data_IF_197848621913
#
_entry.id   IF_197848621913
#
_cell.length_a   1.000
_cell.length_b   1.000
_cell.length_c   1.000
_cell.angle_alpha   90.00
_cell.angle_beta   90.00
_cell.angle_gamma   90.00
#
_symmetry.space_group_name_H-M   'P 1'
#
loop_
_entity.id
_entity.type
_entity.pdbx_description
1 polymer ?
#
# COMPACT_ATOMS: atom_id res chain seq x y z
N UNK A 1 31.82 7.50 -20.00
CA UNK A 1 31.55 6.54 -20.92
C UNK A 1 30.15 5.54 -20.82
N UNK A 2 29.43 6.02 -21.46
CA UNK A 2 27.78 5.34 -21.68
C UNK A 2 28.04 4.19 -21.90
N UNK A 3 27.75 3.42 -20.89
CA UNK A 3 27.55 1.30 -21.27
C UNK A 3 26.48 1.55 -22.46
N UNK A 4 26.69 1.22 -23.10
CA UNK A 4 25.87 0.71 -24.61
C UNK A 4 24.65 -0.33 -24.26
N UNK A 5 23.95 -0.08 -23.53
CA UNK A 5 22.85 -1.23 -23.53
C UNK A 5 22.47 -1.94 -24.78
N UNK A 6 23.14 -3.51 -24.63
CA UNK A 6 22.79 -4.62 -25.77
C UNK A 6 21.75 -5.13 -25.81
N UNK A 7 20.89 -4.98 -24.99
CA UNK A 7 19.70 -5.63 -24.57
C UNK A 7 18.47 -5.08 -23.28
N UNK A 8 17.73 -4.50 -23.38
CA UNK A 8 16.63 -4.12 -22.54
C UNK A 8 15.21 -5.38 -22.22
N UNK A 9 15.73 -6.16 -21.64
CA UNK A 9 15.05 -6.99 -21.29
C UNK A 9 14.40 -7.61 -19.54
N UNK A 10 13.11 -7.62 -19.79
CA UNK A 10 12.58 -8.16 -18.04
C UNK A 10 13.39 -9.37 -17.89
N UNK A 11 13.75 -9.38 -16.56
CA UNK A 11 14.31 -10.34 -15.87
C UNK A 11 13.47 -10.75 -14.87
N UNK A 12 13.51 -12.09 -14.21
CA UNK A 12 12.48 -12.74 -13.14
C UNK A 12 13.77 -12.59 -12.22
N UNK A 13 13.51 -12.14 -11.31
CA UNK A 13 14.36 -12.28 -9.81
C UNK A 13 14.09 -13.14 -8.97
N UNK A 14 14.72 -14.17 -8.23
CA UNK A 14 14.53 -14.74 -6.87
C UNK A 14 14.35 -13.96 -6.06
N UNK A 15 13.71 -14.00 -4.57
CA UNK A 15 14.42 -13.02 -3.73
C UNK A 15 14.19 -13.99 -2.57
N UNK A 16 14.75 -14.16 -0.99
CA UNK A 16 15.18 -14.73 -0.40
C UNK A 16 14.18 -15.13 0.80
N UNK A 17 12.81 -14.65 0.96
CA UNK A 17 12.04 -15.05 2.00
C UNK A 17 10.84 -14.95 1.05
N UNK A 18 10.14 -15.99 1.22
CA UNK A 18 8.70 -15.68 0.46
C UNK A 18 7.74 -14.94 1.05
N UNK A 19 6.90 -13.81 0.25
CA UNK A 19 6.37 -13.19 0.75
C UNK A 19 4.70 -14.20 0.53
N UNK A 20 3.90 -14.03 1.27
CA UNK A 20 2.78 -14.69 0.65
C UNK A 20 2.26 -14.45 -0.32
N UNK A 21 1.50 -14.80 -1.19
CA UNK A 21 0.52 -14.54 -2.29
C UNK A 21 -0.66 -13.39 -1.47
N UNK A 22 -0.45 -12.02 -2.04
CA UNK A 22 -1.54 -11.09 -1.27
C UNK A 22 -2.09 -10.26 -2.78
N UNK A 23 -3.42 -9.84 -2.80
CA UNK A 23 -3.91 -8.50 -3.08
C UNK A 23 -4.46 -7.80 -2.48
N UNK A 24 -4.58 -6.24 -2.94
CA UNK A 24 -4.95 -5.13 -2.31
C UNK A 24 -3.95 -4.98 -1.34
N UNK A 25 -2.31 -4.93 -1.56
CA UNK A 25 -1.34 -4.72 -0.44
C UNK A 25 -0.69 -3.34 -1.10
N UNK A 26 -0.29 -2.43 -0.20
CA UNK A 26 0.17 -1.20 -0.79
C UNK A 26 2.33 -1.72 -0.92
N UNK A 27 2.26 -0.98 -1.86
CA UNK A 27 4.02 -1.23 -2.01
C UNK A 27 4.21 0.32 -2.11
N UNK A 28 5.85 1.00 -2.10
CA UNK A 28 6.35 1.87 -2.16
C UNK A 28 7.88 1.74 -1.56
N UNK A 29 8.90 2.99 -1.82
CA UNK A 29 9.73 2.78 -1.84
C UNK A 29 10.16 3.69 -0.31
N UNK A 30 10.79 3.19 0.76
CA UNK A 30 11.11 3.29 1.66
C UNK A 30 12.54 4.70 1.25
N UNK A 31 13.94 4.27 0.56
CA UNK A 31 14.53 4.85 0.16
C UNK A 31 14.86 4.48 -1.42
N UNK A 32 16.30 4.73 -1.75
CA UNK A 32 16.38 4.50 -3.07
C UNK A 32 16.94 3.38 -3.14
N UNK A 33 17.29 2.47 -2.14
CA UNK A 33 17.22 0.66 -2.56
C UNK A 33 16.00 -0.44 -1.92
N UNK A 34 15.51 0.15 -1.29
CA UNK A 34 14.54 -0.64 -0.75
C UNK A 34 12.53 -0.42 -0.81
N UNK A 35 12.47 -1.36 -1.49
CA UNK A 35 11.19 -1.43 -1.50
C UNK A 35 10.20 -2.07 -0.38
N UNK A 36 9.21 -1.31 0.05
CA UNK A 36 8.53 -1.82 1.09
C UNK A 36 6.83 -2.22 -0.02
N UNK A 37 6.40 -3.50 1.12
CA UNK A 37 5.22 -4.06 0.83
C UNK A 37 5.02 -4.10 2.24
N UNK A 38 3.09 -3.39 2.55
CA UNK A 38 2.06 -2.97 3.19
C UNK A 38 1.08 -4.16 3.21
N UNK A 39 0.91 -4.74 3.87
CA UNK A 39 -0.46 -5.35 4.24
C UNK A 39 -1.69 -5.87 3.14
N UNK A 40 -2.38 -6.24 3.12
CA UNK A 40 -3.24 -6.79 1.48
C UNK A 40 -3.68 -7.84 2.39
N UNK A 41 -4.87 -8.81 1.34
CA UNK A 41 -5.98 -9.96 1.54
C UNK A 41 -4.93 -11.27 0.69
N UNK A 42 -5.07 -12.09 1.31
CA UNK A 42 -4.81 -13.43 0.62
C UNK A 42 -5.24 -15.04 1.37
N UNK A 43 -4.14 -15.69 0.56
CA UNK A 43 -4.26 -16.90 1.41
C UNK A 43 -2.72 -17.49 1.18
N UNK A 44 -2.33 -18.18 2.75
CA UNK A 44 -1.12 -18.39 2.93
C UNK A 44 -0.58 -19.64 1.84
N UNK A 45 -1.55 -20.50 1.44
CA UNK A 45 -1.33 -21.47 0.60
C UNK A 45 -1.31 -21.47 -0.83
N UNK A 46 -2.16 -19.81 -1.23
CA UNK A 46 -1.60 -19.29 -2.53
C UNK A 46 -3.07 -20.08 -3.53
N UNK A 47 -4.29 -20.53 -2.33
CA UNK A 47 -5.41 -20.92 -3.27
C UNK A 47 -6.39 -19.73 -2.68
N UNK A 48 -7.43 -19.12 -3.37
CA UNK A 48 -8.11 -17.97 -3.41
C UNK A 48 -9.23 -18.20 -3.40
N UNK A 49 -9.75 -19.63 -3.25
CA UNK A 49 -11.06 -20.02 -2.91
C UNK A 49 -12.11 -19.79 -1.28
N UNK A 50 -10.76 -20.10 -0.42
CA UNK A 50 -10.96 -20.85 1.06
C UNK A 50 -10.13 -19.89 2.29
N UNK A 51 -10.11 -19.63 2.96
CA UNK A 51 -9.51 -19.03 3.71
C UNK A 51 -8.68 -17.41 3.61
N UNK A 52 -9.59 -16.81 3.05
CA UNK A 52 -8.96 -15.30 2.68
C UNK A 52 -8.11 -14.55 4.21
N UNK A 53 -6.97 -14.27 4.20
CA UNK A 53 -7.33 -13.29 5.50
C UNK A 53 -6.70 -12.13 5.23
N UNK A 54 -7.00 -11.22 6.27
CA UNK A 54 -6.01 -10.01 5.66
C UNK A 54 -5.03 -9.62 6.19
N UNK A 55 -3.85 -9.53 5.79
CA UNK A 55 -2.28 -8.99 6.38
C UNK A 55 -2.28 -7.79 6.60
N UNK A 56 -1.48 -7.44 7.68
CA UNK A 56 -1.10 -6.57 8.55
C UNK A 56 0.45 -6.30 8.80
N UNK A 57 1.05 -7.15 7.57
CA UNK A 57 2.78 -7.37 8.01
C UNK A 57 3.21 -6.00 6.97
N UNK A 58 4.58 -5.61 7.51
CA UNK A 58 5.78 -5.12 6.72
C UNK A 58 6.71 -5.74 6.29
N UNK A 59 6.74 -6.05 4.88
CA UNK A 59 7.84 -6.18 4.46
C UNK A 59 9.02 -5.57 3.72
N UNK A 60 10.15 -4.97 3.70
CA UNK A 60 11.24 -4.65 3.10
C UNK A 60 11.71 -5.60 1.94
N UNK A 61 12.63 -5.10 0.56
CA UNK A 61 12.89 -5.64 -0.33
C UNK A 61 13.76 -5.41 -0.80
N UNK A 62 15.06 -5.40 -0.70
CA UNK A 62 16.54 -5.05 -1.19
C UNK A 62 16.76 -5.08 -2.28
N UNK A 63 16.67 -4.05 -3.32
CA UNK A 63 16.27 -3.89 -4.66
C UNK A 63 17.96 -4.38 -5.37
N UNK A 64 18.90 -4.11 -4.52
CA UNK A 64 20.53 -4.44 -5.11
C UNK A 64 20.67 -6.24 -5.06
N UNK A 65 20.09 -6.57 -3.75
CA UNK A 65 20.50 -8.23 -3.36
C UNK A 65 19.23 -9.07 -3.52
N UNK A 66 17.89 -8.28 -3.50
CA UNK A 66 16.77 -9.07 -3.40
C UNK A 66 16.55 -9.79 -2.32
N UNK A 67 17.17 -9.29 -1.15
CA UNK A 67 16.91 -10.43 -0.11
C UNK A 67 15.10 -9.05 0.36
N UNK A 68 14.72 -10.07 1.09
CA UNK A 68 13.47 -9.76 1.83
C UNK A 68 13.47 -10.04 3.25
N UNK A 69 12.61 -9.09 4.05
CA UNK A 69 12.77 -8.92 5.43
C UNK A 69 10.93 -9.01 5.74
N UNK A 70 10.51 -9.66 6.79
CA UNK A 70 9.31 -9.26 7.44
C UNK A 70 9.88 -8.05 8.48
N UNK A 71 9.71 -6.87 8.49
CA UNK A 71 9.84 -5.76 9.60
C UNK A 71 9.03 -5.84 11.07
N UNK A 72 7.88 -6.04 10.75
CA UNK A 72 7.07 -5.73 11.60
C UNK A 72 5.10 -6.58 11.24
N UNK A 73 4.69 -7.25 12.21
CA UNK A 73 3.27 -7.63 12.16
C UNK A 73 2.07 -6.50 13.44
N UNK A 74 1.25 -6.20 12.66
CA UNK A 74 0.37 -5.27 13.80
C UNK A 74 -1.14 -6.40 14.14
N UNK A 75 -1.12 -6.73 15.16
CA UNK A 75 -1.76 -8.33 15.75
C UNK A 75 -3.31 -7.57 15.07
N UNK A 76 -4.06 -8.84 14.82
CA UNK A 76 -5.07 -8.52 13.79
C UNK A 76 -6.48 -8.78 14.99
N UNK A 77 -6.49 -8.24 16.08
CA UNK A 77 -7.88 -8.59 17.27
C UNK A 77 -8.97 -7.85 16.64
N UNK A 78 -8.68 -6.40 16.19
CA UNK A 78 -9.44 -5.20 16.42
C UNK A 78 -9.57 -4.49 14.29
N UNK A 79 -8.82 -5.23 13.54
CA UNK A 79 -8.50 -4.53 12.42
C UNK A 79 -9.05 -5.06 11.34
N UNK A 80 -10.07 -4.28 10.66
CA UNK A 80 -10.64 -5.24 9.06
C UNK A 80 -10.21 -3.97 8.13
N UNK A 81 -9.47 -4.21 7.76
CA UNK A 81 -9.00 -2.95 6.05
C UNK A 81 -7.78 -3.71 5.92
N UNK A 82 -7.94 -3.36 4.23
CA UNK A 82 -6.73 -3.25 3.50
C UNK A 82 -6.53 -2.29 2.62
N UNK A 83 -4.99 -2.38 1.82
CA UNK A 83 -4.64 -1.30 1.46
C UNK A 83 -4.73 -1.22 0.24
N UNK A 84 -4.19 0.27 -0.23
CA UNK A 84 -4.81 0.56 -1.30
C UNK A 84 -3.43 0.54 -2.37
N UNK A 85 -3.12 0.67 -3.68
CA UNK A 85 -2.05 0.62 -4.46
C UNK A 85 -0.63 1.28 -4.08
N UNK A 86 -0.35 2.61 -3.55
CA UNK A 86 0.54 2.83 -2.70
C UNK A 86 0.66 3.00 -1.55
N UNK A 87 2.24 3.43 -0.52
CA UNK A 87 1.98 3.63 0.53
C UNK A 87 3.35 4.75 0.46
N UNK A 88 3.46 5.64 1.23
CA UNK A 88 4.35 6.87 1.10
C UNK A 88 5.50 6.53 2.74
N UNK A 89 6.61 6.67 2.74
CA UNK A 89 7.16 6.03 3.90
C UNK A 89 7.94 7.70 4.01
N UNK A 90 8.01 8.15 4.97
CA UNK A 90 8.88 8.99 5.71
C UNK A 90 9.82 8.79 6.62
N UNK A 91 11.04 8.29 6.25
CA UNK A 91 12.18 8.08 7.35
C UNK A 91 12.30 9.00 8.42
N UNK A 92 12.06 10.34 7.77
CA UNK A 92 12.26 11.51 8.55
C UNK A 92 11.98 11.33 10.45
N UNK A 93 10.24 11.51 9.94
CA UNK A 93 8.73 11.39 11.08
C UNK A 93 9.19 10.20 11.35
N UNK A 94 10.02 9.21 10.91
CA UNK A 94 9.29 7.86 11.20
C UNK A 94 8.16 7.16 11.11
N UNK A 95 7.28 7.18 9.63
CA UNK A 95 5.96 7.59 9.34
C UNK A 95 5.98 6.82 8.04
N UNK A 96 4.70 5.63 8.49
CA UNK A 96 4.34 4.97 7.13
C UNK A 96 2.79 5.54 6.68
N UNK A 97 2.58 6.00 5.18
CA UNK A 97 1.34 6.76 5.38
C UNK A 97 0.72 5.80 4.20
N UNK A 98 -0.74 5.26 3.97
CA UNK A 98 -1.55 4.09 3.50
C UNK A 98 -3.14 5.20 3.41
N UNK A 99 -3.23 4.86 2.22
CA UNK A 99 -4.60 4.33 1.94
C UNK A 99 -5.48 3.38 2.56
N UNK A 100 -6.32 3.37 3.53
CA UNK A 100 -6.91 2.06 4.29
C UNK A 100 -8.63 2.05 4.20
N UNK A 101 -9.25 0.72 4.12
CA UNK A 101 -10.27 0.70 3.56
C UNK A 101 -10.99 -0.55 4.33
N UNK A 102 -12.04 -0.71 4.44
CA UNK A 102 -12.54 -2.08 5.04
C UNK A 102 -13.06 -2.85 3.75
N UNK A 103 -12.66 -4.27 3.28
CA UNK A 103 -12.90 -5.14 2.25
C UNK A 103 -14.02 -5.92 2.45
N UNK A 104 -15.11 -5.99 3.46
CA UNK A 104 -16.34 -6.98 3.56
C UNK A 104 -17.29 -5.99 3.55
N UNK A 105 -17.42 -4.71 2.68
CA UNK A 105 -18.81 -4.40 2.49
C UNK A 105 -18.62 -3.07 0.85
N UNK A 106 -19.47 -3.24 0.36
CA UNK A 106 -19.68 -2.98 -0.94
C UNK A 106 -19.44 -1.39 -0.59
N UNK A 107 -20.36 -0.55 0.06
CA UNK A 107 -20.42 1.18 0.06
C UNK A 107 -19.55 0.99 1.11
N UNK A 108 -18.19 1.37 1.01
CA UNK A 108 -17.40 1.51 2.01
C UNK A 108 -16.44 3.50 2.19
N UNK A 109 -15.81 3.72 2.70
CA UNK A 109 -14.80 4.45 2.71
C UNK A 109 -13.33 4.46 3.07
N UNK A 110 -12.34 4.97 2.65
CA UNK A 110 -11.25 5.11 2.68
C UNK A 110 -10.79 6.49 4.15
N UNK A 111 -9.85 6.07 4.48
CA UNK A 111 -8.90 6.33 5.41
C UNK A 111 -7.25 6.89 5.02
N UNK A 112 -6.98 7.58 5.26
CA UNK A 112 -5.50 7.80 5.45
C UNK A 112 -4.85 7.55 6.43
N UNK A 113 -4.40 6.76 6.74
CA UNK A 113 -3.71 6.09 8.28
C UNK A 113 -2.62 6.07 8.22
N UNK A 114 -1.58 6.93 9.48
CA UNK A 114 -0.12 6.13 9.82
C UNK A 114 0.18 5.44 10.45
N UNK A 115 1.16 4.56 10.26
CA UNK A 115 2.05 4.02 11.40
C UNK A 115 3.17 4.10 11.51
N UNK A 116 3.74 3.90 13.13
CA UNK A 116 5.72 3.92 12.72
C UNK A 116 5.89 2.79 11.92
N UNK A 117 7.04 3.44 11.07
CA UNK A 117 7.62 3.06 10.36
C UNK A 117 8.37 1.59 10.75
N UNK A 118 8.77 1.76 12.02
CA UNK A 118 9.91 0.64 12.15
C UNK A 118 9.19 -0.15 12.83
N UNK A 119 8.11 -0.16 13.52
CA UNK A 119 7.15 -0.88 14.34
C UNK A 119 5.61 -1.20 14.34
N UNK A 120 4.88 -0.65 13.13
CA UNK A 120 3.75 -0.95 13.16
C UNK A 120 2.82 -0.17 14.04
N UNK A 121 3.33 0.46 15.24
CA UNK A 121 2.34 1.37 16.55
C UNK A 121 1.94 2.44 16.07
N UNK A 122 1.17 2.88 16.79
CA UNK A 122 0.60 4.19 17.03
C UNK A 122 0.06 4.47 15.42
N UNK A 123 -0.92 3.82 15.33
CA UNK A 123 -1.65 3.81 14.67
C UNK A 123 -2.19 5.32 14.58
N UNK A 124 -2.62 6.27 13.55
CA UNK A 124 -3.34 7.24 13.52
C UNK A 124 -3.79 7.53 11.87
N UNK A 125 -5.22 8.40 12.82
CA UNK A 125 -6.34 8.46 11.49
C UNK A 125 -6.09 10.08 11.05
N UNK A 126 -5.92 10.53 9.63
CA UNK A 126 -6.25 12.15 9.29
C UNK A 126 -6.98 12.10 8.28
N UNK A 127 -7.43 13.40 8.62
CA UNK A 127 -8.50 14.02 7.54
C UNK A 127 -9.68 13.38 7.79
N UNK A 128 -10.78 13.90 6.88
CA UNK A 128 -11.95 13.48 6.75
C UNK A 128 -12.01 12.05 6.14
N UNK A 129 -13.08 11.14 5.88
CA UNK A 129 -12.94 9.55 5.47
C UNK A 129 -13.36 10.39 3.53
N UNK A 130 -13.09 9.67 2.44
CA UNK A 130 -13.20 9.56 1.23
C UNK A 130 -14.18 8.52 0.99
N UNK A 131 -15.76 8.75 0.54
CA UNK A 131 -16.28 8.17 0.45
C UNK A 131 -15.82 7.11 -0.85
N UNK A 132 -16.08 5.64 -0.67
CA UNK A 132 -15.60 4.93 -1.71
C UNK A 132 -16.24 3.58 -2.02
N UNK A 133 -16.56 2.89 -2.95
CA UNK A 133 -17.41 1.76 -3.51
C UNK A 133 -16.53 0.84 -3.84
N UNK A 134 -16.51 -0.40 -2.64
CA UNK A 134 -15.44 -1.18 -3.20
C UNK A 134 -16.26 -2.30 -3.68
N UNK A 135 -15.56 -2.91 -5.39
CA UNK A 135 -16.19 -3.80 -5.56
C UNK A 135 -15.10 -4.26 -6.51
N UNK A 136 -14.07 -5.11 -5.87
CA UNK A 136 -13.20 -6.02 -5.69
C UNK A 136 -12.09 -5.09 -7.41
N UNK A 137 -12.17 -5.78 -8.57
CA UNK A 137 -11.23 -5.79 -9.68
C UNK A 137 -12.22 -4.48 -10.10
N UNK A 138 -12.67 -4.21 -9.78
CA UNK A 138 -13.44 -2.55 -10.66
C UNK A 138 -13.02 -1.22 -9.42
N UNK A 139 -12.23 -1.42 -8.77
CA UNK A 139 -12.05 -0.50 -7.75
C UNK A 139 -11.00 -0.52 -7.28
N UNK A 140 -9.97 0.81 -7.20
CA UNK A 140 -8.81 1.05 -6.93
C UNK A 140 -8.58 2.32 -6.11
N UNK A 141 -7.97 2.02 -5.33
CA UNK A 141 -7.46 3.82 -4.51
C UNK A 141 -5.72 3.72 -4.92
N UNK A 142 -5.30 4.89 -5.12
CA UNK A 142 -3.72 4.64 -4.74
C UNK A 142 -3.00 6.23 -4.24
N UNK A 143 -2.23 5.89 -3.32
CA UNK A 143 -1.98 7.29 -2.39
C UNK A 143 -0.39 7.45 -3.66
N UNK A 144 -0.61 9.13 -3.68
CA UNK A 144 0.82 9.51 -3.85
C UNK A 144 1.45 10.58 -3.18
N UNK A 145 2.87 11.06 -3.46
CA UNK A 145 3.15 12.52 -2.79
C UNK A 145 4.23 12.47 -3.69
N UNK A 146 3.87 13.82 -3.71
CA UNK A 146 4.62 15.29 -4.61
C UNK A 146 5.30 15.97 -3.53
N UNK A 147 6.80 15.62 -3.67
CA UNK A 147 7.60 16.32 -2.99
C UNK A 147 8.31 18.00 -2.76
N UNK A 148 7.52 18.56 -4.01
CA UNK A 148 7.55 19.92 -4.69
C UNK A 148 6.69 20.62 -4.37
N UNK A 149 5.70 19.92 -4.40
CA UNK A 149 4.39 20.51 -3.85
C UNK A 149 4.14 20.40 -2.23
N UNK A 150 4.61 19.56 -1.49
CA UNK A 150 4.52 19.14 -0.27
C UNK A 150 3.00 18.41 0.04
N UNK A 151 2.44 17.61 -1.13
CA UNK A 151 1.01 17.21 -1.49
C UNK A 151 1.23 15.52 -1.59
N UNK A 152 0.00 15.36 -0.50
CA UNK A 152 -0.57 14.20 -0.30
C UNK A 152 -1.70 13.96 -1.56
N UNK A 153 -1.78 12.94 -2.70
CA UNK A 153 -2.90 13.21 -3.51
C UNK A 153 -3.59 11.52 -3.45
N UNK A 154 -5.06 10.74 -2.96
CA UNK A 154 -5.47 9.90 -3.13
C UNK A 154 -6.18 9.97 -4.35
N UNK A 155 -6.42 9.23 -5.16
CA UNK A 155 -6.75 8.65 -6.40
C UNK A 155 -7.62 7.58 -6.66
N UNK A 156 -8.66 7.79 -6.48
CA UNK A 156 -9.82 6.51 -6.49
C UNK A 156 -10.76 5.91 -8.24
N UNK A 157 -10.44 4.93 -8.37
CA UNK A 157 -11.24 4.75 -9.60
C UNK A 157 -12.18 3.85 -8.99
N UNK A 158 -13.54 3.84 -9.67
CA UNK A 158 -14.52 2.89 -10.02
C UNK A 158 -14.96 2.67 -11.10
N UNK A 159 -14.87 1.27 -11.59
CA UNK A 159 -15.61 1.40 -13.03
C UNK A 159 -17.10 0.60 -13.07
N UNK A 160 -17.81 0.84 -13.76
CA UNK A 160 -19.50 0.23 -13.49
C UNK A 160 -19.70 0.80 -15.04
N UNK A 161 -20.90 -0.46 -15.75
CA UNK A 161 -21.15 -0.31 -16.78
C UNK A 161 -20.44 0.58 -18.17
N UNK A 162 -19.00 -0.11 -18.08
CA UNK A 162 -18.26 0.67 -19.03
C UNK A 162 -17.67 1.97 -18.52
N UNK A 163 -17.94 2.67 -17.88
CA UNK A 163 -17.83 4.01 -17.41
C UNK A 163 -17.05 4.03 -16.22
N UNK A 164 -15.74 4.60 -16.39
CA UNK A 164 -14.53 4.81 -15.19
C UNK A 164 -15.04 6.09 -14.11
N UNK A 165 -15.18 5.79 -13.45
CA UNK A 165 -15.16 7.42 -12.82
C UNK A 165 -13.73 7.48 -11.78
N UNK A 166 -13.13 8.69 -12.02
CA UNK A 166 -11.68 8.81 -11.58
C UNK A 166 -11.99 10.22 -10.57
N UNK A 167 -11.60 9.93 -9.17
CA UNK A 167 -11.50 10.99 -8.27
C UNK A 167 -10.21 11.75 -7.89
N UNK A 168 -10.20 12.83 -7.54
CA UNK A 168 -8.34 13.03 -6.82
C UNK A 168 -8.93 14.07 -5.98
N UNK A 169 -8.17 13.82 -4.67
CA UNK A 169 -8.57 14.02 -3.48
C UNK A 169 -6.91 14.88 -3.27
N UNK A 170 -6.80 15.82 -2.48
CA UNK A 170 -5.27 16.56 -2.08
C UNK A 170 -5.33 16.94 -1.08
N UNK A 171 -4.00 16.74 -0.16
CA UNK A 171 -4.04 16.65 0.95
C UNK A 171 -2.68 17.30 1.60
N UNK A 172 -2.40 18.40 2.25
CA UNK A 172 -1.20 18.72 2.66
C UNK A 172 -0.35 17.79 3.10
N UNK A 173 1.03 18.00 3.32
CA UNK A 173 2.14 17.19 3.94
C UNK A 173 3.25 17.46 4.82
N UNK A 174 3.40 17.42 6.16
CA UNK A 174 2.48 16.36 6.69
C UNK A 174 1.30 16.44 7.14
N UNK A 175 0.23 15.69 6.57
CA UNK A 175 -0.67 15.90 7.62
C UNK A 175 -1.04 16.42 8.43
N UNK A 176 -1.98 16.83 9.03
CA UNK A 176 -2.65 17.56 10.51
C UNK A 176 -3.08 16.49 11.10
N UNK A 177 -2.92 15.81 12.37
CA UNK A 177 -4.40 14.92 12.71
C UNK A 177 -5.87 16.13 13.01
N UNK A 178 -6.61 15.03 12.93
CA UNK A 178 -7.76 15.90 13.48
C UNK A 178 -8.06 15.45 14.81
#
# INVERSE_FOLDING_TARGET
LKKSRTQDNWKSVSYSEEIPPRYLSGSGYKNRDTILVFGGCGNPQGKQELGVINYYDLYAIDINTFKTKKLWTIPNDTNNFVIGNNIVADEKNNKLYALCFPNDCSNSYILLKSFDLDSGNNCTNYADTIPFTFNDVNSFCTLYYDSLQSQLYAVTNYNHNNKSNINVYSLAYPPLKV
#
